data_IF_142413062156
#
_entry.id   IF_142413062156
#
_cell.length_a   1.000
_cell.length_b   1.000
_cell.length_c   1.000
_cell.angle_alpha   90.00
_cell.angle_beta   90.00
_cell.angle_gamma   90.00
#
_symmetry.space_group_name_H-M   'P 1'
#
loop_
_entity.id
_entity.type
_entity.pdbx_description
1 polymer ?
#
# COMPACT_ATOMS: atom_id res chain seq x y z
N UNK A 1 9.20 3.19 0.67
CA UNK A 1 7.92 3.14 1.98
C UNK A 1 7.33 4.48 2.10
N UNK A 2 8.32 5.87 2.92
CA UNK A 2 8.14 6.87 3.09
C UNK A 2 8.01 7.94 2.12
N UNK A 3 8.26 7.63 1.12
CA UNK A 3 8.05 8.52 -0.51
C UNK A 3 6.07 7.93 -0.98
N UNK A 4 6.49 6.86 -0.85
CA UNK A 4 5.14 6.14 -0.84
C UNK A 4 3.62 6.40 -0.85
N UNK A 5 3.99 6.55 1.45
CA UNK A 5 3.04 6.62 1.86
C UNK A 5 3.32 8.82 2.08
N UNK A 6 3.94 9.75 1.76
CA UNK A 6 3.60 11.07 1.40
C UNK A 6 2.93 11.07 -0.01
N UNK A 7 3.17 10.31 -1.01
CA UNK A 7 2.33 10.73 -2.10
C UNK A 7 0.55 9.89 -1.54
N UNK A 8 0.57 8.91 -1.17
CA UNK A 8 -1.15 8.81 -0.47
C UNK A 8 -1.75 9.23 0.32
N UNK A 9 -0.44 10.26 1.17
CA UNK A 9 -1.44 11.05 2.35
C UNK A 9 -1.66 12.51 1.43
N UNK A 10 -0.93 12.77 0.61
CA UNK A 10 -0.75 14.30 -0.17
C UNK A 10 -2.07 13.56 -1.25
N UNK A 11 -2.22 12.78 -2.12
CA UNK A 11 -3.97 12.21 -2.32
C UNK A 11 -5.00 12.26 -1.76
N UNK A 12 -4.84 11.53 -0.28
CA UNK A 12 -5.78 11.41 0.38
C UNK A 12 -6.60 13.54 0.64
N UNK A 13 -5.63 13.90 1.07
CA UNK A 13 -5.64 15.47 1.66
C UNK A 13 -6.12 15.92 0.22
N UNK A 14 -5.91 15.75 -1.00
CA UNK A 14 -6.44 16.08 -2.47
C UNK A 14 -8.06 16.04 -2.59
N UNK A 15 -8.16 14.57 -2.11
CA UNK A 15 -9.69 14.34 -1.84
C UNK A 15 -10.54 15.14 -0.84
N UNK A 16 -10.08 15.15 0.35
CA UNK A 16 -10.34 15.79 1.58
C UNK A 16 -11.14 17.70 0.82
N UNK A 17 -10.17 17.97 0.06
CA UNK A 17 -9.82 19.24 -0.62
C UNK A 17 -11.62 18.76 -1.53
N UNK A 18 -11.31 18.32 -2.31
CA UNK A 18 -12.15 18.03 -3.77
C UNK A 18 -13.52 17.94 -3.44
N UNK A 19 -13.80 16.64 -2.08
CA UNK A 19 -14.87 16.52 -1.54
C UNK A 19 -15.67 17.41 -0.77
N UNK A 20 -15.26 18.53 -0.34
CA UNK A 20 -15.61 19.47 0.52
C UNK A 20 -16.68 20.30 -0.01
N UNK A 21 -17.48 20.20 0.98
CA UNK A 21 -19.07 20.85 1.14
C UNK A 21 -18.76 22.25 -0.02
N UNK A 22 -18.03 22.92 0.81
CA UNK A 22 -17.19 24.55 0.41
C UNK A 22 -17.26 24.80 -1.04
N UNK A 23 -16.69 23.54 -1.84
CA UNK A 23 -16.04 23.71 -3.42
C UNK A 23 -17.65 23.88 -3.76
N UNK A 24 -18.71 23.43 -3.73
CA UNK A 24 -19.87 23.89 -4.19
C UNK A 24 -20.40 25.07 -4.64
N UNK A 25 -20.03 25.71 -3.92
CA UNK A 25 -20.14 27.79 -3.82
C UNK A 25 -19.01 28.20 -4.48
N UNK A 26 -18.01 27.68 -5.15
CA UNK A 26 -17.00 28.15 -6.46
C UNK A 26 -17.78 27.50 -7.76
N UNK A 27 -18.22 29.13 -8.34
CA UNK A 27 -18.18 28.83 -9.78
C UNK A 27 -17.30 28.87 -10.66
N UNK A 28 -16.80 26.99 -10.84
CA UNK A 28 -15.74 26.69 -11.41
C UNK A 28 -16.62 25.61 -12.37
N UNK A 29 -16.38 25.68 -13.46
CA UNK A 29 -16.87 24.63 -14.65
C UNK A 29 -16.12 23.43 -14.22
N UNK A 30 -15.65 22.71 -13.27
CA UNK A 30 -15.32 21.59 -13.30
C UNK A 30 -15.51 20.73 -11.68
N UNK A 31 -16.18 19.54 -12.62
CA UNK A 31 -16.42 18.68 -11.71
C UNK A 31 -15.40 17.47 -10.66
N UNK A 32 -14.98 18.37 -9.49
CA UNK A 32 -13.61 18.11 -8.83
C UNK A 32 -14.03 16.53 -8.53
N UNK A 33 -15.23 15.97 -8.22
CA UNK A 33 -14.97 14.43 -7.93
C UNK A 33 -14.71 13.76 -8.73
N UNK A 34 -14.97 13.96 -10.12
CA UNK A 34 -14.87 12.97 -11.08
C UNK A 34 -12.73 13.45 -11.50
N UNK A 35 -12.66 14.34 -11.48
CA UNK A 35 -11.45 14.92 -12.33
C UNK A 35 -10.29 14.43 -10.86
N UNK A 36 -11.05 14.76 -9.64
CA UNK A 36 -10.20 14.11 -8.37
C UNK A 36 -9.95 12.06 -8.80
N UNK A 37 -11.33 11.69 -8.91
CA UNK A 37 -11.49 9.90 -9.23
C UNK A 37 -10.19 9.89 -10.15
N UNK A 38 -9.56 10.59 -11.52
CA UNK A 38 -8.77 9.82 -12.25
C UNK A 38 -7.29 10.48 -11.72
N UNK A 39 -7.46 11.65 -11.13
CA UNK A 39 -6.01 12.18 -11.04
C UNK A 39 -5.21 11.72 -9.27
N UNK A 40 -6.09 11.40 -8.21
CA UNK A 40 -5.91 11.28 -7.15
C UNK A 40 -6.18 9.89 -6.83
N UNK A 41 -7.75 9.48 -6.85
CA UNK A 41 -8.38 8.35 -6.83
C UNK A 41 -7.49 6.83 -7.05
N UNK A 42 -7.18 6.72 -8.53
CA UNK A 42 -6.44 5.64 -9.08
C UNK A 42 -5.02 5.71 -8.68
N UNK A 43 -4.70 6.71 -8.67
CA UNK A 43 -2.23 6.98 -7.91
C UNK A 43 -2.90 6.37 -6.91
N UNK A 44 -3.80 7.33 -6.02
CA UNK A 44 -3.86 6.47 -4.46
C UNK A 44 -3.48 5.27 -4.15
N UNK A 45 -5.12 4.47 -4.64
CA UNK A 45 -5.26 2.76 -4.72
C UNK A 45 -3.51 2.64 -5.44
N UNK A 46 -3.05 2.85 -6.12
CA UNK A 46 -1.59 2.14 -6.84
C UNK A 46 -0.86 1.88 -5.51
N UNK A 47 -0.36 3.34 -4.79
CA UNK A 47 0.52 3.96 -3.89
C UNK A 47 0.12 3.30 -2.84
N UNK A 48 -0.89 2.91 -2.21
CA UNK A 48 -1.13 1.78 -1.11
C UNK A 48 -1.04 0.43 -1.60
N UNK A 49 -0.96 0.21 -2.43
CA UNK A 49 -0.81 -1.29 -3.32
C UNK A 49 0.85 -1.48 -3.09
N UNK A 50 1.92 -0.53 -3.75
CA UNK A 50 3.14 -0.31 -3.55
C UNK A 50 3.66 -0.58 -2.25
N UNK A 51 2.92 0.59 -1.30
CA UNK A 51 3.52 0.40 -0.20
C UNK A 51 3.27 -1.31 0.38
N UNK A 52 2.15 -1.79 0.16
CA UNK A 52 2.03 -3.00 0.75
C UNK A 52 2.92 -3.93 0.22
N UNK A 53 3.27 -4.40 -0.70
CA UNK A 53 4.40 -5.36 -1.49
C UNK A 53 6.06 -4.77 -0.95
N UNK A 54 5.89 -3.63 -0.91
CA UNK A 54 7.56 -3.15 -0.16
C UNK A 54 7.34 -3.78 1.27
N UNK A 55 6.20 -3.63 1.51
CA UNK A 55 6.43 -3.75 3.51
C UNK A 55 6.69 -5.68 3.24
N UNK A 56 6.14 -6.47 2.31
CA UNK A 56 6.13 -8.00 2.29
C UNK A 56 7.54 -8.15 2.03
N UNK A 57 8.01 -7.39 1.19
CA UNK A 57 9.45 -7.28 0.97
C UNK A 57 10.71 -7.53 1.91
N UNK A 58 10.62 -6.33 2.53
CA UNK A 58 11.39 -5.70 3.61
C UNK A 58 11.17 -6.73 4.93
N UNK A 59 9.71 -7.38 5.10
CA UNK A 59 9.30 -8.35 6.67
C UNK A 59 10.21 -9.58 6.01
N UNK A 60 10.15 -10.12 4.50
CA UNK A 60 10.47 -11.00 3.98
C UNK A 60 12.10 -11.25 4.21
N UNK A 61 12.73 -9.94 3.87
CA UNK A 61 14.35 -10.05 3.98
C UNK A 61 14.99 -9.68 5.65
N UNK A 62 13.70 -9.37 6.66
CA UNK A 62 13.85 -9.31 7.81
C UNK A 62 13.86 -10.99 8.19
N UNK A 63 13.14 -11.49 8.07
CA UNK A 63 12.93 -12.77 8.24
C UNK A 63 14.68 -13.98 7.67
N UNK A 64 14.52 -13.79 6.54
CA UNK A 64 15.40 -14.35 5.97
C UNK A 64 17.14 -13.95 6.85
N UNK A 65 17.07 -12.65 6.88
CA UNK A 65 18.47 -12.51 7.80
C UNK A 65 18.42 -13.18 9.18
N UNK A 66 17.38 -13.32 9.86
CA UNK A 66 17.09 -13.95 11.10
C UNK A 66 17.50 -15.20 10.95
N UNK A 67 16.85 -16.03 10.03
CA UNK A 67 16.63 -17.59 10.04
C UNK A 67 17.90 -17.63 9.37
N UNK A 68 18.61 -17.06 8.22
CA UNK A 68 20.10 -17.97 7.61
C UNK A 68 20.76 -16.57 7.80
N UNK A 69 21.50 -16.32 8.43
CA UNK A 69 22.58 -15.43 8.85
C UNK A 69 23.13 -15.32 8.09
N UNK A 70 23.97 -16.39 7.96
CA UNK A 70 24.93 -17.01 6.70
C UNK A 70 24.69 -16.55 5.40
N UNK A 71 23.53 -16.77 4.75
CA UNK A 71 23.30 -16.73 3.21
C UNK A 71 22.86 -14.88 2.81
N UNK A 72 22.86 -14.33 4.39
CA UNK A 72 21.47 -13.27 4.03
C UNK A 72 23.13 -11.97 3.16
N UNK A 73 24.40 -12.38 4.11
CA UNK A 73 25.61 -11.70 3.10
C UNK A 73 25.86 -11.78 1.71
N UNK A 74 25.42 -13.05 0.96
CA UNK A 74 25.64 -13.41 -0.19
C UNK A 74 24.31 -13.26 -0.94
N UNK A 75 23.03 -13.22 -0.35
CA UNK A 75 21.74 -13.14 -1.22
C UNK A 75 20.67 -11.44 -1.20
N UNK A 76 21.52 -10.80 -0.12
CA UNK A 76 21.16 -9.45 -0.22
C UNK A 76 21.86 -8.23 -0.83
N UNK A 77 21.83 -8.36 -1.92
CA UNK A 77 22.75 -7.55 -2.26
C UNK A 77 21.93 -5.94 -2.66
N UNK A 78 22.04 -4.55 -2.11
CA UNK A 78 21.42 -3.34 -2.22
C UNK A 78 21.21 -3.44 -3.72
N UNK A 79 21.75 -3.63 -5.05
CA UNK A 79 21.54 -3.28 -6.15
C UNK A 79 20.63 -4.63 -6.58
N UNK A 80 20.32 -5.70 -6.17
CA UNK A 80 19.24 -6.77 -6.42
C UNK A 80 18.07 -5.93 -5.42
N UNK A 81 18.05 -5.34 -4.21
CA UNK A 81 16.95 -4.72 -3.58
C UNK A 81 16.78 -4.13 -5.02
N UNK A 82 17.17 -2.95 -4.98
CA UNK A 82 16.83 -1.68 -6.25
C UNK A 82 15.88 -2.87 -7.13
N UNK A 83 16.25 -3.39 -7.64
CA UNK A 83 15.59 -4.14 -9.05
C UNK A 83 14.32 -4.46 -8.78
N UNK A 84 14.16 -5.45 -7.41
CA UNK A 84 13.03 -5.84 -6.99
C UNK A 84 11.64 -4.65 -6.40
N UNK A 85 12.33 -3.89 -5.55
CA UNK A 85 11.36 -2.51 -5.53
C UNK A 85 11.05 -2.23 -6.97
N UNK A 86 12.05 -1.32 -7.83
CA UNK A 86 11.74 -1.17 -9.34
C UNK A 86 10.52 -1.98 -9.85
N UNK A 87 11.02 -3.09 -9.47
CA UNK A 87 9.82 -4.14 -10.32
C UNK A 87 8.07 -4.14 -9.89
N UNK A 88 8.08 -3.94 -8.31
CA UNK A 88 6.82 -4.24 -7.57
C UNK A 88 6.11 -2.80 -8.58
N UNK A 89 6.92 -1.46 -8.27
CA UNK A 89 6.41 -0.43 -8.52
C UNK A 89 5.89 -0.45 -9.79
N UNK A 90 6.74 -1.17 -11.24
CA UNK A 90 6.13 -1.16 -12.45
C UNK A 90 5.13 -1.95 -12.68
N UNK A 91 4.82 -3.12 -12.13
CA UNK A 91 4.03 -3.87 -12.15
C UNK A 91 2.92 -3.83 -11.60
N UNK A 92 3.00 -3.14 -10.19
CA UNK A 92 1.19 -2.13 -9.85
C UNK A 92 0.67 -0.82 -10.74
N UNK A 93 1.91 -0.35 -11.31
CA UNK A 93 1.97 1.07 -11.86
C UNK A 93 0.96 0.31 -13.68
N UNK A 94 1.92 -0.70 -14.11
CA UNK A 94 0.77 -1.33 -15.21
C UNK A 94 -0.45 -1.38 -14.87
N UNK A 95 -0.97 -2.07 -14.07
CA UNK A 95 -2.42 -2.15 -13.42
C UNK A 95 -3.41 -1.04 -13.71
N UNK A 96 -3.04 -0.25 -13.83
CA UNK A 96 -3.40 1.31 -14.54
C UNK A 96 -4.10 1.47 -15.50
N UNK A 97 -3.07 0.93 -16.54
CA UNK A 97 -3.30 1.73 -17.93
C UNK A 97 -4.54 0.53 -18.71
N UNK A 98 -5.04 -0.78 -17.99
CA UNK A 98 -6.17 -0.66 -18.68
C UNK A 98 -7.79 0.05 -18.47
N UNK A 99 -7.26 1.01 -17.13
CA UNK A 99 -7.91 1.83 -16.23
C UNK A 99 -8.16 2.89 -17.35
N UNK A 100 -6.90 3.68 -17.47
CA UNK A 100 -6.81 4.75 -18.32
C UNK A 100 -7.13 4.67 -19.40
N UNK A 101 -6.62 3.40 -20.06
CA UNK A 101 -7.38 3.72 -21.80
C UNK A 101 -8.91 3.65 -21.67
N UNK A 102 -9.87 3.40 -20.76
CA UNK A 102 -10.93 2.99 -20.80
C UNK A 102 -12.00 4.77 -20.21
N UNK A 103 -10.79 5.82 -19.69
CA UNK A 103 -11.51 6.80 -19.16
C UNK A 103 -10.96 8.32 -19.38
N UNK A 104 -11.41 9.09 -20.23
CA UNK A 104 -11.41 10.44 -20.69
C UNK A 104 -11.57 11.14 -19.98
N UNK A 105 -11.19 12.86 -20.19
CA UNK A 105 -11.61 13.76 -19.52
C UNK A 105 -12.36 14.72 -21.18
N UNK A 106 -13.27 14.86 -20.96
CA UNK A 106 -14.14 15.74 -21.81
C UNK A 106 -14.84 16.75 -21.19
N UNK A 107 -15.18 17.64 -21.84
CA UNK A 107 -16.26 19.11 -21.70
C UNK A 107 -17.29 18.47 -22.13
N UNK A 108 -18.36 18.34 -21.15
CA UNK A 108 -19.93 18.01 -21.04
C UNK A 108 -20.61 18.62 -20.54
N UNK A 109 -21.59 19.16 -21.27
CA UNK A 109 -22.89 20.41 -21.14
C UNK A 109 -23.63 19.39 -19.54
N UNK A 110 -23.66 20.34 -18.81
CA UNK A 110 -24.25 20.00 -17.52
C UNK A 110 -25.92 20.11 -17.68
N UNK A 111 -26.80 20.14 -17.81
CA UNK A 111 -28.24 20.48 -17.73
C UNK A 111 -28.70 21.19 -16.66
N UNK A 112 -28.03 20.23 -15.24
CA UNK A 112 -28.22 20.71 -13.96
C UNK A 112 -27.59 22.34 -13.66
N UNK A 113 -26.47 22.76 -14.18
CA UNK A 113 -25.74 24.17 -14.15
C UNK A 113 -25.90 25.26 -15.55
N UNK A 114 -26.36 24.54 -16.53
CA UNK A 114 -26.69 25.05 -17.91
C UNK A 114 -25.22 25.23 -18.20
N UNK A 115 -24.20 25.13 -17.91
CA UNK A 115 -22.82 25.11 -18.16
C UNK A 115 -22.12 24.01 -19.04
N UNK A 116 -20.96 24.26 -19.58
CA UNK A 116 -19.88 23.20 -20.15
C UNK A 116 -19.03 22.73 -19.25
N UNK A 117 -19.14 21.85 -18.80
CA UNK A 117 -18.22 21.43 -17.44
C UNK A 117 -17.22 20.15 -18.00
N UNK A 118 -16.06 20.57 -17.06
CA UNK A 118 -14.86 19.55 -17.37
C UNK A 118 -15.22 18.26 -16.64
N UNK A 119 -15.30 17.30 -17.12
CA UNK A 119 -15.59 15.93 -16.18
C UNK A 119 -15.28 14.50 -16.97
N UNK A 120 -15.48 13.63 -16.64
CA UNK A 120 -15.34 12.46 -17.02
C UNK A 120 -16.22 11.65 -18.31
N UNK A 121 -15.93 11.36 -18.83
CA UNK A 121 -16.47 10.37 -20.20
C UNK A 121 -15.88 8.90 -20.35
N UNK A 122 -16.96 7.89 -20.31
CA UNK A 122 -16.20 6.72 -20.58
C UNK A 122 -16.43 5.74 -21.71
N UNK A 123 -15.22 4.95 -22.55
CA UNK A 123 -15.34 4.38 -23.63
C UNK A 123 -16.49 3.12 -23.75
N UNK A 124 -17.27 2.80 -24.48
CA UNK A 124 -18.02 1.52 -24.70
C UNK A 124 -17.23 0.10 -24.13
N UNK A 125 -16.62 0.18 -24.40
CA UNK A 125 -15.77 -0.68 -22.93
C UNK A 125 -15.67 -1.59 -21.70
N UNK A 126 -16.06 0.33 -20.90
CA UNK A 126 -16.23 0.43 -19.70
C UNK A 126 -16.49 -1.58 -18.68
N UNK A 127 -17.51 -1.94 -19.18
CA UNK A 127 -18.04 -2.93 -18.35
C UNK A 127 -16.56 -3.95 -18.19
N UNK A 128 -16.30 -4.48 -19.43
CA UNK A 128 -14.98 -5.16 -19.72
C UNK A 128 -14.31 -5.13 -18.84
N UNK A 129 -13.52 -3.78 -19.08
CA UNK A 129 -12.30 -2.96 -18.14
C UNK A 129 -12.68 -2.98 -16.48
N UNK A 130 -13.25 -2.67 -16.50
CA UNK A 130 -13.85 -2.28 -14.97
C UNK A 130 -13.81 -3.39 -14.62
N UNK A 131 -14.44 -4.63 -14.58
CA UNK A 131 -14.38 -6.12 -14.40
C UNK A 131 -12.73 -6.58 -14.40
N UNK A 132 -12.02 -6.35 -14.93
CA UNK A 132 -10.84 -7.03 -14.64
C UNK A 132 -9.60 -5.98 -13.95
N UNK A 133 -9.83 -5.08 -14.00
CA UNK A 133 -9.07 -3.93 -12.98
C UNK A 133 -9.83 -4.32 -11.66
N UNK A 134 -10.78 -4.25 -11.15
CA UNK A 134 -11.42 -4.68 -10.23
C UNK A 134 -10.87 -5.81 -9.64
N UNK A 135 -11.14 -7.10 -10.29
CA UNK A 135 -10.81 -8.52 -9.94
C UNK A 135 -8.81 -8.99 -9.67
N UNK A 136 -8.61 -8.21 -10.62
CA UNK A 136 -6.53 -7.48 -10.40
C UNK A 136 -6.00 -6.85 -9.24
N UNK A 137 -7.24 -5.93 -9.14
CA UNK A 137 -6.85 -5.10 -8.06
C UNK A 137 -7.07 -6.14 -6.35
N UNK A 138 -8.43 -6.75 -6.78
CA UNK A 138 -8.90 -7.57 -5.22
C UNK A 138 -7.66 -8.54 -5.07
N UNK A 139 -7.30 -9.06 -5.87
CA UNK A 139 -6.16 -10.48 -6.23
C UNK A 139 -4.89 -10.09 -5.28
N UNK A 140 -4.76 -8.82 -5.83
CA UNK A 140 -2.95 -8.59 -5.99
C UNK A 140 -3.19 -7.82 -4.44
N UNK A 141 -4.46 -7.27 -3.46
CA UNK A 141 -4.88 -6.67 -2.63
C UNK A 141 -4.76 -8.28 -1.13
N UNK A 142 -5.17 -8.98 -1.90
CA UNK A 142 -5.51 -10.34 -0.91
C UNK A 142 -4.61 -11.11 -1.05
N UNK A 143 -3.53 -11.19 -2.01
CA UNK A 143 -2.61 -11.81 -1.94
C UNK A 143 -1.17 -11.41 -0.99
N UNK A 144 -1.41 -9.73 -1.48
CA UNK A 144 -0.41 -8.63 -0.02
C UNK A 144 -0.66 -8.97 0.91
N UNK A 145 -1.86 -9.01 1.71
CA UNK A 145 -2.33 -8.99 2.91
C UNK A 145 -1.90 -10.31 3.27
N UNK A 146 -1.91 -11.79 2.78
CA UNK A 146 -1.76 -12.72 3.10
C UNK A 146 -0.33 -13.34 3.36
N UNK A 147 0.91 -12.72 2.29
CA UNK A 147 1.86 -12.64 1.88
C UNK A 147 2.62 -11.83 3.71
N UNK A 148 2.37 -10.50 4.06
CA UNK A 148 1.95 -9.99 5.31
C UNK A 148 2.10 -10.81 6.13
N UNK A 149 0.56 -11.49 6.36
CA UNK A 149 0.34 -11.70 7.86
C UNK A 149 1.11 -13.21 7.74
N UNK A 150 1.46 -14.10 6.97
CA UNK A 150 2.23 -14.94 6.95
C UNK A 150 3.69 -15.29 7.27
N UNK A 151 4.18 -13.99 7.11
CA UNK A 151 5.74 -13.66 7.03
C UNK A 151 5.81 -13.00 8.58
N UNK A 152 4.56 -12.11 8.50
CA UNK A 152 5.15 -11.64 10.07
C UNK A 152 4.75 -12.60 11.03
N UNK A 153 3.93 -13.56 11.05
CA UNK A 153 3.72 -15.16 11.73
C UNK A 153 5.03 -15.39 11.92
N UNK A 154 5.81 -16.03 11.14
CA UNK A 154 7.03 -16.73 10.39
C UNK A 154 7.85 -15.78 11.60
N UNK A 155 7.99 -14.44 11.48
CA UNK A 155 9.17 -13.66 12.12
C UNK A 155 9.17 -13.34 13.32
N UNK A 156 7.34 -12.98 13.57
CA UNK A 156 7.27 -13.27 15.78
C UNK A 156 7.49 -14.96 16.23
N UNK A 157 7.12 -16.22 15.40
CA UNK A 157 7.33 -17.26 16.05
C UNK A 157 8.85 -17.42 16.06
N UNK A 158 9.93 -17.15 15.06
CA UNK A 158 11.14 -17.71 15.40
C UNK A 158 11.82 -16.25 16.08
N UNK A 159 11.28 -15.51 16.29
CA UNK A 159 12.00 -14.29 17.57
C UNK A 159 11.80 -14.78 18.59
N UNK A 160 10.38 -15.28 19.32
CA UNK A 160 10.14 -15.76 20.41
C UNK A 160 10.78 -17.18 20.31
N UNK A 161 11.21 -17.85 19.60
CA UNK A 161 11.80 -19.17 19.82
C UNK A 161 13.61 -18.80 20.07
N UNK A 162 13.91 -18.18 19.12
CA UNK A 162 15.24 -17.57 19.47
C UNK A 162 15.46 -16.57 21.02
N UNK A 163 14.54 -16.04 21.69
CA UNK A 163 14.39 -15.09 22.77
C UNK A 163 14.20 -16.09 24.00
N UNK A 164 13.37 -17.35 23.65
CA UNK A 164 13.15 -18.43 24.64
C UNK A 164 14.41 -19.14 24.70
N UNK A 165 15.41 -19.15 23.62
CA UNK A 165 16.88 -20.19 23.35
C UNK A 165 17.56 -19.51 24.13
N UNK A 166 17.70 -18.08 23.82
CA UNK A 166 18.74 -17.11 24.30
C UNK A 166 18.47 -17.11 26.05
N UNK A 167 17.46 -17.15 26.58
CA UNK A 167 16.98 -16.81 27.68
C UNK A 167 17.70 -18.27 28.36
N UNK A 168 17.09 -19.46 27.81
CA UNK A 168 18.06 -20.95 28.36
C UNK A 168 19.86 -20.75 28.61
N UNK A 169 20.15 -20.08 27.48
CA UNK A 169 21.38 -20.21 27.18
C UNK A 169 21.87 -19.00 28.47
N UNK A 170 21.01 -17.74 28.48
CA UNK A 170 21.81 -16.58 29.74
C UNK A 170 21.30 -16.63 31.08
N UNK A 171 22.06 -16.41 31.98
CA UNK A 171 21.91 -16.52 33.48
C UNK A 171 21.55 -15.56 34.12
N UNK A 172 21.43 -14.41 33.09
CA UNK A 172 21.05 -12.49 33.42
C UNK A 172 19.73 -11.92 33.45
N UNK A 173 19.19 -12.58 34.62
CA UNK A 173 17.59 -12.06 34.63
C UNK A 173 17.46 -10.06 34.32
N UNK A 174 18.21 -9.55 34.56
CA UNK A 174 18.14 -8.25 34.34
C UNK A 174 17.73 -8.22 32.55
N UNK A 175 18.45 -8.90 31.65
CA UNK A 175 18.79 -8.87 30.40
C UNK A 175 17.30 -9.72 29.52
N UNK A 176 16.89 -10.58 30.15
CA UNK A 176 15.64 -11.64 30.17
C UNK A 176 14.51 -11.01 30.13
N UNK A 177 14.25 -9.89 31.42
CA UNK A 177 13.06 -8.84 31.91
C UNK A 177 13.30 -7.45 30.56
N UNK A 178 14.12 -7.55 29.68
CA UNK A 178 14.11 -6.27 28.99
C UNK A 178 14.04 -6.67 27.57
N UNK A 179 14.39 -7.82 27.26
CA UNK A 179 14.21 -8.63 25.73
C UNK A 179 12.65 -9.16 26.08
N UNK A 180 12.22 -9.68 26.95
CA UNK A 180 10.55 -9.41 27.01
C UNK A 180 9.79 -8.57 26.98
N UNK A 181 9.94 -7.23 27.65
CA UNK A 181 9.37 -6.30 27.04
C UNK A 181 9.24 -6.03 25.74
N UNK A 182 10.66 -5.34 25.18
CA UNK A 182 10.88 -5.01 23.65
C UNK A 182 10.03 -6.07 22.79
N UNK A 183 9.73 -7.69 22.82
CA UNK A 183 9.41 -8.38 22.02
C UNK A 183 7.93 -8.46 22.61
N UNK A 184 7.39 -7.77 23.33
CA UNK A 184 5.69 -7.41 23.73
C UNK A 184 5.81 -6.44 22.68
N UNK A 185 6.56 -5.11 23.15
CA UNK A 185 6.43 -3.75 22.03
C UNK A 185 5.98 -4.02 21.17
N UNK A 186 7.16 -4.64 20.34
CA UNK A 186 7.45 -5.52 18.60
C UNK A 186 5.45 -6.03 18.34
N UNK A 187 5.42 -7.05 18.94
CA UNK A 187 3.97 -7.78 18.93
C UNK A 187 2.95 -6.28 18.90
N UNK A 188 2.54 -5.76 20.01
CA UNK A 188 1.73 -4.62 19.76
C UNK A 188 1.87 -3.95 19.42
N UNK A 189 2.93 -3.34 18.47
CA UNK A 189 3.25 -2.30 17.11
C UNK A 189 2.54 -3.20 16.35
N UNK A 190 3.17 -4.23 15.56
CA UNK A 190 2.31 -5.40 14.67
C UNK A 190 0.65 -5.63 14.57
N UNK A 191 0.50 -5.37 15.80
CA UNK A 191 -1.04 -5.82 16.29
C UNK A 191 -1.61 -4.33 16.44
N UNK A 192 -1.33 -3.39 16.64
CA UNK A 192 -1.73 -1.69 16.25
C UNK A 192 -1.37 -1.35 15.01
N UNK A 193 -0.45 -2.14 13.85
CA UNK A 193 -0.26 -1.56 12.67
C UNK A 193 -1.53 -2.27 12.03
N UNK A 194 -1.63 -3.69 11.93
CA UNK A 194 -2.45 -4.48 11.69
C UNK A 194 -3.91 -3.98 11.56
N UNK A 195 -4.28 -3.50 12.88
CA UNK A 195 -5.81 -2.68 13.40
C UNK A 195 -5.74 -1.21 12.72
N UNK A 196 -5.00 -0.05 12.47
CA UNK A 196 -5.19 0.85 11.93
C UNK A 196 -4.68 0.54 10.48
N UNK A 197 -4.03 -0.32 9.70
CA UNK A 197 -4.40 -0.81 8.79
C UNK A 197 -5.65 -1.45 7.98
N UNK A 198 -6.57 -1.69 8.99
CA UNK A 198 -8.15 -2.45 8.96
C UNK A 198 -8.91 -0.95 8.97
N UNK A 199 -8.84 -0.24 9.53
CA UNK A 199 -9.90 0.92 9.69
C UNK A 199 -9.72 1.77 8.56
#
# INVERSE_FOLDING_TARGET
MAISDVFTIIFVLGANLCFSPYIDHWSVPVIFAEVYYITGGWPSGVSYRITLYIAVYITAERCLCILFPLKVKTMITPIRSKFVIALIVVLNTLTLVPEYSSIYMTWRYDSTRNESVLGVAFRSNRLQTQGVTFLLHVCLVVTGLFCVTTLTSILVSNLRRQTKWRMKSSSDAKQQAAYSSRDRKSQLMVIVVAFVYRC
#
